data_IF_737294794498
#
_entry.id   IF_737294794498
#
_cell.length_a   1.000
_cell.length_b   1.000
_cell.length_c   1.000
_cell.angle_alpha   90.00
_cell.angle_beta   90.00
_cell.angle_gamma   90.00
#
_symmetry.space_group_name_H-M   'P 1'
#
loop_
_entity.id
_entity.type
_entity.pdbx_description
1 polymer ?
#
# COMPACT_ATOMS: atom_id res chain seq x y z
N UNK A 1 -15.86 -3.98 -25.09
CA UNK A 1 -15.68 -3.67 -24.05
C UNK A 1 -15.42 -4.06 -22.90
N UNK A 2 -14.88 -4.85 -21.94
CA UNK A 2 -15.00 -5.23 -20.60
C UNK A 2 -13.70 -3.65 -19.97
N UNK A 3 -13.73 -2.81 -19.63
CA UNK A 3 -13.22 -1.72 -19.15
C UNK A 3 -13.38 -2.76 -17.62
N UNK A 4 -12.12 -3.25 -17.28
CA UNK A 4 -11.74 -3.49 -16.01
C UNK A 4 -11.23 -2.91 -14.90
N UNK A 5 -11.42 -2.54 -13.76
CA UNK A 5 -10.79 -1.18 -12.78
C UNK A 5 -9.84 -1.97 -12.70
N UNK A 6 -8.55 -0.95 -12.63
CA UNK A 6 -7.09 -1.73 -12.26
C UNK A 6 -6.68 -1.06 -10.72
N UNK A 7 -5.70 -1.75 -10.33
CA UNK A 7 -5.50 -1.43 -8.67
C UNK A 7 -5.02 -0.31 -8.64
N UNK A 8 -4.46 0.71 -9.07
CA UNK A 8 -3.88 1.85 -9.27
C UNK A 8 -5.30 2.96 -9.33
N UNK A 9 -7.30 2.51 -9.93
CA UNK A 9 -8.19 3.17 -9.64
C UNK A 9 -8.31 3.04 -8.62
N UNK A 10 -8.13 2.21 -7.93
CA UNK A 10 -8.37 1.46 -6.32
C UNK A 10 -8.14 2.32 -5.61
N UNK A 11 -6.47 2.07 -5.46
CA UNK A 11 -5.69 3.65 -4.83
C UNK A 11 -5.90 5.03 -5.07
N UNK A 12 -6.04 5.22 -6.24
CA UNK A 12 -6.28 6.79 -6.16
C UNK A 12 -8.18 7.44 -5.78
N UNK A 13 -9.11 6.04 -5.04
CA UNK A 13 -10.22 6.52 -4.63
C UNK A 13 -9.70 6.38 -3.61
N UNK A 14 -8.93 5.74 -2.60
CA UNK A 14 -8.42 6.24 -1.32
C UNK A 14 -7.35 6.73 -1.00
N UNK A 15 -6.45 7.39 -1.53
CA UNK A 15 -5.93 8.93 -1.41
C UNK A 15 -6.29 9.59 -0.83
N UNK A 16 -7.57 9.79 -1.04
CA UNK A 16 -7.71 11.38 -0.38
C UNK A 16 -7.94 11.07 1.20
N UNK A 17 -8.10 10.17 1.51
CA UNK A 17 -8.29 9.52 3.10
C UNK A 17 -7.16 9.62 3.85
N UNK A 18 -5.91 9.73 2.88
CA UNK A 18 -4.24 10.44 4.15
C UNK A 18 -4.45 11.62 3.50
N UNK A 19 -4.93 12.16 3.01
CA UNK A 19 -5.05 14.15 2.76
C UNK A 19 -5.96 14.54 3.74
N UNK A 20 -7.06 14.17 4.08
CA UNK A 20 -7.99 14.06 5.21
C UNK A 20 -7.76 14.19 6.54
N UNK A 21 -6.79 12.97 6.60
CA UNK A 21 -6.13 13.43 8.52
C UNK A 21 -5.23 13.94 8.58
N UNK A 22 -4.36 14.61 7.40
CA UNK A 22 -3.69 16.17 7.67
C UNK A 22 -4.49 17.39 7.87
N UNK A 23 -5.67 17.38 6.98
CA UNK A 23 -6.52 18.58 7.09
C UNK A 23 -7.27 18.38 8.23
N UNK A 24 -7.65 17.07 8.65
CA UNK A 24 -8.28 17.40 10.44
C UNK A 24 -7.09 17.84 11.20
N UNK A 25 -6.62 16.74 10.87
CA UNK A 25 -4.82 17.16 11.89
C UNK A 25 -4.46 18.78 11.83
N UNK A 26 -4.44 19.65 11.28
CA UNK A 26 -4.41 21.56 10.59
C UNK A 26 -5.57 21.66 11.26
N UNK A 27 -6.87 21.37 11.06
CA UNK A 27 -8.33 21.89 11.84
C UNK A 27 -8.21 22.34 13.59
N UNK A 28 -7.35 22.03 13.97
CA UNK A 28 -7.20 22.45 15.08
C UNK A 28 -6.27 22.98 15.76
N UNK A 29 -5.66 23.96 16.34
CA UNK A 29 -4.62 24.69 16.78
C UNK A 29 -3.77 23.59 17.87
N UNK A 30 -4.73 23.05 18.81
CA UNK A 30 -3.99 21.90 19.60
C UNK A 30 -5.22 20.44 20.00
N UNK A 31 -4.75 19.42 20.32
CA UNK A 31 -5.15 17.99 20.61
C UNK A 31 -6.11 18.61 21.68
N UNK A 32 -5.74 19.52 22.99
CA UNK A 32 -7.02 20.00 23.90
C UNK A 32 -7.83 20.98 23.60
N UNK A 33 -7.97 21.12 22.16
CA UNK A 33 -9.45 22.06 21.31
C UNK A 33 -10.25 20.61 21.81
N UNK A 34 -11.96 20.79 22.46
CA UNK A 34 -12.75 20.45 22.78
C UNK A 34 -13.23 19.66 21.13
N UNK A 35 -13.44 18.20 21.15
CA UNK A 35 -13.80 17.53 19.69
C UNK A 35 -12.55 17.22 18.95
N UNK A 36 -11.28 17.75 19.43
CA UNK A 36 -10.11 17.59 18.22
C UNK A 36 -9.60 16.23 18.58
N UNK A 37 -9.77 15.33 19.48
CA UNK A 37 -8.77 13.76 19.57
C UNK A 37 -10.17 13.01 18.69
N UNK A 38 -11.63 13.33 18.76
CA UNK A 38 -12.66 12.65 18.43
C UNK A 38 -12.63 12.31 17.22
N UNK A 39 -12.51 13.70 16.35
CA UNK A 39 -12.24 14.17 14.80
C UNK A 39 -11.29 13.78 14.18
N UNK A 40 -10.18 13.38 15.33
CA UNK A 40 -8.97 13.08 14.43
C UNK A 40 -8.98 11.68 13.96
N UNK A 41 -9.47 10.64 15.58
CA UNK A 41 -9.66 9.44 15.96
C UNK A 41 -10.94 8.77 14.76
N UNK A 42 -11.69 9.33 14.46
CA UNK A 42 -12.73 8.73 13.65
C UNK A 42 -11.45 9.06 11.86
N UNK A 43 -11.09 9.72 11.52
CA UNK A 43 -10.01 9.94 10.84
C UNK A 43 -8.97 8.66 10.60
N UNK A 44 -8.52 8.62 11.64
CA UNK A 44 -7.40 7.41 11.79
C UNK A 44 -8.41 5.86 11.63
N UNK A 45 -9.72 5.86 11.27
CA UNK A 45 -10.37 4.66 11.28
C UNK A 45 -10.68 4.96 10.24
N UNK A 46 -11.00 5.43 9.30
CA UNK A 46 -11.30 5.77 7.73
C UNK A 46 -10.31 4.98 7.21
N UNK A 47 -9.08 5.65 7.14
CA UNK A 47 -7.73 5.69 6.73
C UNK A 47 -7.03 4.09 7.30
N UNK A 48 -7.57 3.46 8.47
CA UNK A 48 -7.24 1.89 8.61
C UNK A 48 -8.02 1.38 7.38
N UNK A 49 -9.42 1.57 7.77
CA UNK A 49 -10.52 0.86 6.84
C UNK A 49 -9.93 0.79 5.67
N UNK A 50 -9.41 1.96 4.83
CA UNK A 50 -8.96 2.09 3.29
C UNK A 50 -7.21 1.40 3.01
N UNK A 51 -6.33 1.21 4.33
CA UNK A 51 -5.34 0.85 4.13
C UNK A 51 -5.80 -1.02 3.65
N UNK A 52 -6.62 -1.42 4.96
CA UNK A 52 -7.28 -2.68 5.37
C UNK A 52 -7.63 -3.50 3.67
N UNK A 53 -8.39 -2.36 3.31
CA UNK A 53 -9.42 -3.00 1.84
C UNK A 53 -8.34 -2.73 0.92
N UNK A 54 -7.41 -2.21 0.55
CA UNK A 54 -6.29 -1.75 -0.55
C UNK A 54 -5.67 -2.95 -0.80
N UNK A 55 -5.38 -3.28 0.41
CA UNK A 55 -4.75 -4.90 0.56
C UNK A 55 -5.59 -6.36 0.38
N UNK A 56 -6.18 -5.92 0.74
CA UNK A 56 -7.49 -7.15 0.39
C UNK A 56 -7.41 -7.07 -0.94
N UNK A 57 -7.69 -5.98 -1.63
CA UNK A 57 -7.80 -5.66 -3.19
C UNK A 57 -7.02 -5.96 -3.72
N UNK A 58 -5.35 -5.82 -3.48
CA UNK A 58 -4.40 -6.07 -3.94
C UNK A 58 -4.07 -7.43 -3.99
N UNK A 59 -4.16 -8.31 -2.94
CA UNK A 59 -4.01 -9.87 -2.98
C UNK A 59 -4.90 -10.92 -3.75
N UNK A 60 -6.32 -9.78 -4.21
CA UNK A 60 -6.77 -10.49 -5.06
C UNK A 60 -6.72 -10.21 -6.58
N UNK A 61 -6.11 -8.73 -6.85
CA UNK A 61 -5.61 -8.52 -8.03
C UNK A 61 -4.08 -9.27 -8.32
N UNK A 62 -3.53 -8.80 -7.80
CA UNK A 62 -2.21 -9.84 -8.01
C UNK A 62 -2.44 -11.34 -8.06
N UNK A 63 -3.03 -12.19 -7.45
CA UNK A 63 -3.53 -13.43 -7.70
C UNK A 63 -3.92 -12.93 -9.00
N UNK A 64 -4.58 -12.48 -9.21
CA UNK A 64 -5.57 -12.39 -10.88
C UNK A 64 -4.60 -12.50 -12.20
N UNK A 65 -3.55 -11.89 -11.65
CA UNK A 65 -2.48 -11.61 -12.70
C UNK A 65 -0.98 -12.22 -12.69
N UNK A 66 -1.57 -13.44 -11.68
CA UNK A 66 -0.19 -14.46 -11.62
C UNK A 66 0.37 -15.43 -12.74
N UNK A 67 -0.43 -14.73 -13.84
CA UNK A 67 0.18 -15.22 -15.06
C UNK A 67 1.43 -14.58 -15.70
N UNK A 68 1.46 -13.24 -15.26
CA UNK A 68 2.49 -12.35 -15.61
C UNK A 68 3.69 -11.61 -14.02
N UNK A 69 4.59 -11.69 -13.90
CA UNK A 69 5.07 -11.76 -12.75
C UNK A 69 5.72 -10.39 -12.90
N UNK A 70 5.94 -9.46 -13.52
CA UNK A 70 5.80 -7.91 -13.72
C UNK A 70 4.52 -7.16 -13.40
N UNK A 71 3.82 -7.92 -13.53
CA UNK A 71 2.09 -7.00 -13.35
C UNK A 71 1.98 -7.21 -11.74
N UNK A 72 2.04 -8.36 -11.43
CA UNK A 72 2.14 -8.95 -9.86
C UNK A 72 2.90 -7.87 -9.06
N UNK A 73 4.08 -7.86 -9.50
CA UNK A 73 5.04 -6.94 -8.82
C UNK A 73 4.60 -5.92 -9.11
N UNK A 74 4.06 -4.72 -9.85
CA UNK A 74 3.82 -3.46 -9.75
C UNK A 74 2.40 -3.67 -9.11
N UNK A 75 1.45 -4.25 -8.66
CA UNK A 75 0.47 -4.49 -7.41
C UNK A 75 0.98 -4.44 -6.25
N UNK A 76 2.35 -4.86 -5.98
CA UNK A 76 2.67 -5.55 -4.51
C UNK A 76 3.08 -3.66 -4.21
N UNK A 77 3.94 -3.38 -5.37
CA UNK A 77 5.12 -2.10 -5.15
C UNK A 77 3.82 -0.53 -5.11
N UNK A 78 2.80 -0.96 -5.36
CA UNK A 78 1.81 0.26 -5.99
C UNK A 78 1.16 0.26 -4.09
N UNK A 79 0.71 -1.27 -3.83
CA UNK A 79 0.27 -1.45 -2.70
C UNK A 79 1.84 -0.86 -1.02
N UNK A 80 2.30 -0.52 -1.30
CA UNK A 80 3.64 -0.81 -0.56
C UNK A 80 3.53 1.29 -0.56
N UNK A 81 3.63 1.21 -1.41
CA UNK A 81 3.80 3.07 -2.23
C UNK A 81 2.37 3.92 -1.06
N UNK A 82 1.27 3.14 -1.23
CA UNK A 82 0.42 3.60 -0.45
C UNK A 82 0.35 3.76 0.77
N UNK A 83 1.05 2.44 1.22
CA UNK A 83 1.32 2.59 3.01
C UNK A 83 2.62 3.52 3.34
N UNK A 84 3.37 3.45 2.25
CA UNK A 84 4.52 4.62 2.40
C UNK A 84 3.70 5.84 3.14
N UNK A 85 3.14 6.69 2.06
CA UNK A 85 2.59 7.82 1.86
C UNK A 85 1.82 7.79 3.51
N UNK A 86 1.05 6.98 3.46
CA UNK A 86 -0.01 6.94 5.16
C UNK A 86 1.21 7.10 6.15
N UNK A 87 2.41 6.30 6.37
CA UNK A 87 2.85 6.47 6.99
C UNK A 87 3.79 7.60 7.34
N UNK A 88 4.31 8.23 6.34
CA UNK A 88 4.73 9.72 6.28
C UNK A 88 3.97 10.47 7.04
N UNK A 89 2.11 10.59 6.38
CA UNK A 89 1.65 11.30 7.23
C UNK A 89 1.36 11.28 8.17
N UNK A 90 1.02 10.07 9.23
CA UNK A 90 1.01 9.63 10.76
C UNK A 90 2.19 10.08 11.45
N UNK A 91 3.39 9.93 10.60
CA UNK A 91 4.63 10.62 11.39
C UNK A 91 4.79 11.93 11.27
N UNK A 92 4.48 12.66 10.98
CA UNK A 92 3.90 14.25 10.94
C UNK A 92 3.09 14.63 12.36
N UNK A 93 1.97 13.64 11.85
CA UNK A 93 0.61 14.27 13.18
C UNK A 93 1.31 13.50 14.21
N UNK A 94 2.08 12.82 14.29
CA UNK A 94 2.26 11.98 15.95
C UNK A 94 2.57 12.58 17.22
N UNK A 95 3.32 13.36 17.14
CA UNK A 95 3.46 14.58 17.79
C UNK A 95 2.56 16.13 18.63
N UNK A 96 1.55 15.71 17.31
CA UNK A 96 0.51 16.54 18.27
C UNK A 96 -0.76 15.90 18.52
N UNK A 97 -1.36 14.47 17.87
CA UNK A 97 -1.93 13.34 18.45
C UNK A 97 -1.80 12.55 18.72
N UNK A 98 -0.78 12.44 19.70
CA UNK A 98 -0.49 10.78 20.55
C UNK A 98 -0.89 10.07 21.09
N UNK A 99 -2.65 10.10 21.51
CA UNK A 99 -3.25 9.61 22.24
C UNK A 99 -4.28 9.20 21.29
N UNK A 100 -4.69 9.84 20.07
CA UNK A 100 -6.01 9.69 19.18
C UNK A 100 -6.15 8.56 18.17
N UNK A 101 -5.21 7.44 18.58
CA UNK A 101 -5.79 6.76 17.76
C UNK A 101 -4.11 5.95 16.68
N UNK A 102 -3.13 7.48 16.67
CA UNK A 102 -2.03 7.67 15.58
C UNK A 102 -0.84 6.62 15.62
N UNK A 103 -0.47 5.95 17.11
CA UNK A 103 0.74 5.00 17.36
C UNK A 103 -0.02 3.43 16.93
N UNK A 104 -1.54 3.44 16.96
CA UNK A 104 -2.31 1.89 16.77
C UNK A 104 -1.74 1.68 15.08
N UNK A 105 -2.76 3.10 14.59
CA UNK A 105 -2.68 3.13 13.08
C UNK A 105 -1.28 2.71 12.61
N UNK A 106 -0.27 3.60 12.87
CA UNK A 106 1.10 3.73 12.39
C UNK A 106 1.40 2.42 12.19
N UNK A 107 1.74 1.54 13.61
CA UNK A 107 2.13 0.16 13.38
C UNK A 107 1.23 -0.97 12.55
N UNK A 108 -0.03 -0.53 12.38
CA UNK A 108 -0.93 -1.55 11.54
C UNK A 108 -0.36 -1.36 10.23
N UNK A 109 -0.33 -0.01 9.71
CA UNK A 109 0.24 0.71 8.49
C UNK A 109 1.67 -0.32 7.92
N UNK A 110 2.54 0.07 9.47
CA UNK A 110 3.77 -0.64 8.97
C UNK A 110 3.81 -1.84 8.96
N UNK A 111 2.98 -2.91 9.18
CA UNK A 111 2.59 -4.22 9.28
C UNK A 111 2.02 -4.69 7.56
N UNK A 112 1.33 -3.60 7.37
CA UNK A 112 0.93 -4.03 5.80
C UNK A 112 1.89 -3.21 4.89
N UNK A 113 2.80 -2.52 4.77
CA UNK A 113 3.96 -2.37 4.37
C UNK A 113 4.58 -3.23 4.37
N UNK A 114 5.26 -3.72 5.20
CA UNK A 114 6.55 -4.85 5.54
C UNK A 114 5.77 -6.16 4.73
N UNK A 115 4.49 -6.59 4.81
CA UNK A 115 3.83 -7.33 4.44
C UNK A 115 3.52 -7.24 2.59
N UNK A 116 3.44 -6.07 2.27
CA UNK A 116 3.40 -6.29 0.90
C UNK A 116 5.22 -5.97 -0.15
N UNK A 117 6.28 -5.19 0.84
CA UNK A 117 7.13 -5.33 0.52
C UNK A 117 7.77 -6.54 -0.05
N UNK A 118 7.88 -7.68 1.04
CA UNK A 118 8.18 -8.68 1.27
C UNK A 118 7.76 -9.90 0.32
N UNK A 119 6.34 -9.50 -0.70
CA UNK A 119 5.80 -10.14 -1.51
C UNK A 119 5.98 -9.20 -2.94
N UNK A 120 6.51 -7.99 -2.69
CA UNK A 120 7.72 -7.98 -3.99
C UNK A 120 8.53 -8.16 -3.79
N UNK A 121 9.67 -8.65 -3.04
CA UNK A 121 10.78 -9.04 -2.92
C UNK A 121 10.27 -10.35 -3.93
N UNK A 122 9.68 -11.38 -2.96
CA UNK A 122 9.89 -12.56 -3.39
C UNK A 122 9.35 -12.89 -4.83
N UNK A 123 8.55 -11.70 -5.57
CA UNK A 123 8.36 -11.57 -6.95
C UNK A 123 9.45 -11.58 -7.92
N UNK A 124 9.99 -10.67 -7.24
CA UNK A 124 11.13 -9.91 -7.74
C UNK A 124 12.33 -10.90 -7.97
N UNK A 125 12.39 -11.58 -6.71
CA UNK A 125 13.36 -13.21 -6.97
C UNK A 125 13.25 -14.26 -7.85
N UNK A 126 11.86 -14.12 -7.62
CA UNK A 126 11.17 -15.20 -8.88
C UNK A 126 11.52 -14.82 -10.56
N UNK A 127 11.27 -13.50 -10.45
CA UNK A 127 11.52 -13.15 -12.30
C UNK A 127 12.93 -13.04 -12.25
N UNK A 128 13.95 -12.90 -11.38
CA UNK A 128 15.23 -12.93 -11.61
C UNK A 128 15.80 -13.98 -11.68
N UNK A 129 15.00 -15.16 -10.89
CA UNK A 129 15.41 -16.47 -11.36
C UNK A 129 14.84 -17.06 -12.90
N UNK A 130 13.96 -16.64 -13.45
CA UNK A 130 13.46 -16.85 -14.89
C UNK A 130 14.11 -16.28 -15.91
N UNK A 131 14.67 -14.92 -15.49
CA UNK A 131 15.81 -14.57 -16.75
C UNK A 131 17.01 -15.26 -16.21
N UNK A 132 17.84 -15.43 -15.24
CA UNK A 132 18.42 -16.63 -14.98
C UNK A 132 18.54 -17.76 -15.69
N UNK A 133 17.17 -18.64 -15.85
CA UNK A 133 17.01 -19.72 -16.15
C UNK A 133 16.69 -20.26 -17.78
N UNK A 134 16.91 -18.73 -18.28
CA UNK A 134 16.89 -18.79 -19.90
C UNK A 134 18.05 -19.41 -20.35
N UNK A 135 17.99 -20.43 -20.93
CA UNK A 135 19.02 -21.44 -21.85
C UNK A 135 19.86 -20.30 -22.44
N UNK A 136 21.18 -20.03 -22.42
CA UNK A 136 21.69 -19.44 -23.33
C UNK A 136 21.22 -19.90 -24.89
N UNK A 137 20.84 -18.76 -25.48
CA UNK A 137 21.55 -18.87 -26.90
C UNK A 137 22.44 -19.64 -27.96
N UNK A 138 22.39 -21.10 -28.07
CA UNK A 138 23.36 -21.67 -29.24
C UNK A 138 23.76 -22.89 -27.92
N UNK A 139 23.22 -23.46 -27.28
CA UNK A 139 23.47 -24.28 -25.77
C UNK A 139 23.35 -25.65 -26.57
N UNK A 140 21.83 -25.83 -27.62
CA UNK A 140 21.37 -27.01 -28.51
C UNK A 140 21.39 -26.51 -29.71
N UNK A 141 21.99 -27.81 -30.11
CA UNK A 141 21.81 -27.83 -31.96
C UNK A 141 20.82 -27.30 -32.38
N UNK A 142 20.67 -25.83 -33.09
CA UNK A 142 19.52 -26.28 -33.96
C UNK A 142 18.82 -27.48 -34.70
N UNK A 143 17.04 -27.62 -34.75
CA UNK A 143 17.19 -28.82 -35.44
C UNK A 143 17.44 -29.33 -36.51
N UNK A 144 17.69 -29.77 -37.00
CA UNK A 144 18.26 -30.36 -38.59
C UNK A 144 17.11 -30.64 -39.71
#
# INVERSE_FOLDING_TARGET
MKACLEFEDILRINRPEISKLREIGDSFESVDQDGACEAFGQQVQLLEGAVIQCYKIAAVVARKKGGDLSEVAEVWEQMSQFCQLALEELRSLKNKYPHCGTAQLYDRVLDYKLAADKRLQAVQEEIECEKRSAIPNGLFPDPS
#
